data_IF_493222932526
#
_entry.id   IF_493222932526
#
_cell.length_a   1.000
_cell.length_b   1.000
_cell.length_c   1.000
_cell.angle_alpha   90.00
_cell.angle_beta   90.00
_cell.angle_gamma   90.00
#
_symmetry.space_group_name_H-M   'P 1'
#
loop_
_entity.id
_entity.type
_entity.pdbx_description
1 polymer ?
#
# COMPACT_ATOMS: atom_id res chain seq x y z
N UNK A 1 2.19 -6.35 -19.47
CA UNK A 1 1.71 -7.95 -19.73
C UNK A 1 1.25 -8.61 -18.75
N UNK A 2 0.29 -9.54 -19.34
CA UNK A 2 -0.50 -10.30 -18.24
C UNK A 2 0.07 -10.72 -17.16
N UNK A 3 1.24 -11.53 -17.16
CA UNK A 3 1.76 -11.96 -15.84
C UNK A 3 1.97 -10.66 -14.89
N UNK A 4 3.07 -9.29 -15.87
CA UNK A 4 2.86 -8.03 -14.65
C UNK A 4 1.86 -8.05 -13.90
N UNK A 5 0.44 -7.84 -14.96
CA UNK A 5 -0.52 -7.53 -13.98
C UNK A 5 -1.03 -8.31 -12.94
N UNK A 6 -0.47 -9.61 -13.15
CA UNK A 6 -0.77 -10.30 -12.33
C UNK A 6 -0.72 -10.25 -11.20
N UNK A 7 0.58 -10.42 -11.28
CA UNK A 7 1.48 -10.14 -9.80
C UNK A 7 1.47 -8.83 -9.25
N UNK A 8 1.59 -7.59 -9.86
CA UNK A 8 1.50 -6.02 -9.32
C UNK A 8 0.32 -6.08 -8.36
N UNK A 9 -0.70 -6.82 -9.35
CA UNK A 9 -2.24 -6.63 -8.55
C UNK A 9 -2.61 -7.47 -7.63
N UNK A 10 -1.48 -8.54 -7.30
CA UNK A 10 -2.06 -9.55 -6.95
C UNK A 10 -3.04 -10.16 -6.66
N UNK A 11 -3.45 -10.54 -7.93
CA UNK A 11 -4.80 -11.42 -8.85
C UNK A 11 -4.81 -12.47 -8.63
N UNK A 12 -5.75 -13.41 -8.01
CA UNK A 12 -6.19 -14.44 -8.07
C UNK A 12 -7.37 -14.98 -8.86
N UNK A 13 -6.93 -16.08 -9.97
CA UNK A 13 -7.92 -15.98 -10.99
C UNK A 13 -8.64 -17.62 -10.44
N UNK A 14 -10.15 -18.47 -11.30
CA UNK A 14 -9.99 -19.69 -10.65
C UNK A 14 -10.64 -19.73 -12.33
N UNK A 15 -10.36 -21.89 -12.85
CA UNK A 15 -10.39 -21.69 -13.82
C UNK A 15 -12.20 -22.36 -13.78
N UNK A 16 -12.76 -22.51 -14.57
CA UNK A 16 -13.94 -23.06 -14.71
C UNK A 16 -14.42 -23.92 -15.17
N UNK A 17 -13.44 -24.51 -15.55
CA UNK A 17 -13.51 -26.01 -16.35
C UNK A 17 -12.40 -27.09 -15.25
N UNK A 18 -11.56 -28.12 -15.54
CA UNK A 18 -10.52 -28.96 -15.24
C UNK A 18 -9.12 -28.79 -15.07
N UNK A 19 -9.00 -27.27 -15.14
CA UNK A 19 -7.70 -26.58 -14.84
C UNK A 19 -6.65 -26.89 -16.01
N UNK A 20 -7.08 -27.30 -16.95
CA UNK A 20 -6.36 -27.72 -18.14
C UNK A 20 -6.62 -27.27 -19.32
N UNK A 21 -7.35 -25.79 -19.62
CA UNK A 21 -7.77 -25.16 -20.81
C UNK A 21 -6.17 -25.30 -21.43
N UNK A 22 -6.19 -25.03 -22.64
CA UNK A 22 -5.80 -25.15 -23.94
C UNK A 22 -5.18 -23.88 -24.14
N UNK A 23 -4.11 -23.18 -24.00
CA UNK A 23 -3.68 -22.20 -24.22
C UNK A 23 -2.58 -21.64 -25.06
N UNK A 24 -3.16 -21.38 -26.04
CA UNK A 24 -2.99 -21.26 -27.68
C UNK A 24 -2.68 -19.85 -27.72
N UNK A 25 -2.12 -19.37 -29.14
CA UNK A 25 -2.50 -18.20 -29.70
C UNK A 25 -3.89 -17.70 -29.66
N UNK A 26 -4.76 -18.51 -29.98
CA UNK A 26 -6.15 -17.48 -30.63
C UNK A 26 -6.78 -17.37 -29.35
N UNK A 27 -6.55 -18.51 -27.51
CA UNK A 27 -7.78 -18.96 -26.74
C UNK A 27 -7.09 -18.93 -25.49
N UNK A 28 -5.89 -18.06 -25.36
CA UNK A 28 -5.03 -18.20 -24.29
C UNK A 28 -6.14 -16.94 -23.30
N UNK A 29 -6.96 -16.39 -23.76
CA UNK A 29 -7.87 -15.24 -22.72
C UNK A 29 -8.70 -15.87 -22.17
N UNK A 30 -9.16 -17.15 -22.65
CA UNK A 30 -10.50 -18.17 -22.16
C UNK A 30 -10.32 -18.28 -21.02
N UNK A 31 -8.86 -18.84 -20.24
CA UNK A 31 -9.01 -19.30 -19.02
C UNK A 31 -8.04 -18.52 -18.31
N UNK A 32 -8.10 -17.27 -17.54
CA UNK A 32 -6.76 -16.48 -17.08
C UNK A 32 -5.81 -17.43 -15.79
N UNK A 33 -7.05 -18.62 -15.43
CA UNK A 33 -6.15 -19.19 -14.45
C UNK A 33 -5.18 -20.30 -14.97
N UNK A 34 -5.35 -20.83 -15.89
CA UNK A 34 -4.31 -21.95 -16.79
C UNK A 34 -3.31 -21.24 -17.31
N UNK A 35 -4.13 -19.73 -17.94
CA UNK A 35 -2.92 -18.87 -18.43
C UNK A 35 -1.83 -18.40 -17.71
N UNK A 36 -2.08 -18.11 -16.19
CA UNK A 36 -1.22 -17.66 -15.07
C UNK A 36 -0.49 -19.04 -14.94
N UNK A 37 -1.02 -20.08 -14.72
CA UNK A 37 -0.12 -21.03 -14.09
C UNK A 37 1.03 -21.80 -15.41
N UNK A 38 0.45 -21.61 -16.95
CA UNK A 38 1.07 -22.14 -17.80
C UNK A 38 2.23 -21.15 -18.18
N UNK A 39 2.60 -19.69 -17.63
CA UNK A 39 3.37 -18.68 -17.36
C UNK A 39 4.28 -19.19 -16.60
N UNK A 40 3.82 -19.48 -14.82
CA UNK A 40 4.82 -20.29 -13.87
C UNK A 40 5.53 -21.32 -14.34
N UNK A 41 4.55 -22.51 -15.19
CA UNK A 41 5.21 -23.61 -15.66
C UNK A 41 6.42 -23.28 -16.58
N UNK A 42 6.24 -22.75 -17.12
CA UNK A 42 7.45 -22.18 -18.62
C UNK A 42 8.50 -21.21 -17.83
N UNK A 43 8.40 -21.11 -16.58
CA UNK A 43 9.80 -20.23 -15.84
C UNK A 43 9.72 -18.67 -15.18
N UNK A 44 8.58 -18.48 -15.59
CA UNK A 44 8.55 -17.07 -15.62
C UNK A 44 8.13 -16.81 -13.61
N UNK A 45 8.96 -15.84 -13.20
CA UNK A 45 9.60 -15.84 -11.66
C UNK A 45 8.63 -14.22 -11.44
N UNK A 46 7.62 -14.73 -10.10
CA UNK A 46 6.95 -14.07 -9.92
C UNK A 46 7.99 -12.50 -9.00
N UNK A 47 8.92 -12.90 -8.45
CA UNK A 47 10.17 -11.96 -8.06
C UNK A 47 10.99 -11.21 -8.70
N UNK A 48 10.91 -11.40 -9.84
CA UNK A 48 11.16 -11.10 -11.05
C UNK A 48 10.81 -9.79 -11.76
N UNK A 49 9.26 -9.72 -11.06
CA UNK A 49 8.57 -8.21 -11.71
C UNK A 49 8.44 -7.12 -10.45
N UNK A 50 9.54 -6.24 -10.92
CA UNK A 50 9.65 -5.11 -10.33
C UNK A 50 7.93 -4.29 -10.18
N UNK A 51 8.28 -3.52 -8.90
CA UNK A 51 7.62 -2.83 -8.53
C UNK A 51 7.06 -1.34 -9.31
N UNK A 52 5.65 -0.67 -9.49
CA UNK A 52 5.56 0.16 -10.22
C UNK A 52 6.37 1.23 -10.28
N UNK A 53 7.13 1.79 -11.24
CA UNK A 53 8.27 2.92 -11.15
C UNK A 53 6.95 4.29 -10.35
N UNK A 54 7.42 4.58 -9.20
CA UNK A 54 6.65 6.33 -8.79
C UNK A 54 7.41 7.21 -9.24
N UNK A 55 6.67 7.77 -10.69
CA UNK A 55 7.40 8.65 -11.37
C UNK A 55 7.00 10.36 -11.32
N UNK A 56 5.91 9.56 -10.61
CA UNK A 56 5.05 11.35 -10.84
C UNK A 56 4.42 11.18 -9.38
N UNK A 57 4.26 10.48 -8.53
CA UNK A 57 2.78 10.56 -7.24
C UNK A 57 3.65 11.55 -6.06
N UNK A 58 4.77 10.93 -5.73
CA UNK A 58 5.71 11.32 -4.77
C UNK A 58 5.98 13.16 -4.77
N UNK A 59 6.31 13.42 -5.76
CA UNK A 59 6.43 14.96 -5.99
C UNK A 59 4.60 15.88 -5.55
N UNK A 60 3.73 15.16 -5.90
CA UNK A 60 2.61 15.95 -5.69
C UNK A 60 2.15 15.53 -3.99
N UNK A 61 2.30 13.90 -4.04
CA UNK A 61 1.62 13.61 -2.41
C UNK A 61 3.03 13.82 -1.29
N UNK A 62 4.06 13.96 -1.77
CA UNK A 62 4.98 14.73 -0.06
C UNK A 62 4.69 16.18 0.22
N UNK A 63 4.42 16.61 -1.50
CA UNK A 63 3.93 18.55 -0.61
C UNK A 63 2.52 18.26 0.03
N UNK A 64 1.55 17.85 -0.29
CA UNK A 64 0.27 17.69 0.24
C UNK A 64 0.37 16.47 1.83
N UNK A 65 1.31 15.86 1.92
CA UNK A 65 0.94 15.04 3.29
C UNK A 65 1.97 15.75 3.82
N UNK A 66 3.15 16.81 3.15
CA UNK A 66 3.98 17.77 4.47
C UNK A 66 3.14 18.81 4.68
N UNK A 67 2.19 19.39 4.39
CA UNK A 67 1.10 20.27 4.48
C UNK A 67 0.32 20.04 5.57
N UNK A 68 -0.40 18.38 4.97
CA UNK A 68 -0.91 17.68 6.09
C UNK A 68 -0.55 17.68 8.08
N UNK A 69 0.37 16.86 7.77
CA UNK A 69 1.43 16.62 8.80
C UNK A 69 1.44 17.76 9.90
N UNK A 70 2.00 19.29 9.06
CA UNK A 70 2.22 20.67 9.96
C UNK A 70 0.72 21.02 10.04
N UNK A 71 -0.66 20.47 9.89
CA UNK A 71 -1.79 21.11 10.01
C UNK A 71 -3.04 19.91 11.46
N UNK A 72 -2.35 18.73 11.06
CA UNK A 72 -2.51 17.63 12.25
C UNK A 72 -2.05 18.26 13.43
N UNK A 73 -0.48 18.69 13.95
CA UNK A 73 0.20 18.77 14.79
C UNK A 73 0.95 20.18 15.09
N UNK A 74 0.07 20.93 15.26
CA UNK A 74 0.48 22.46 15.45
C UNK A 74 1.35 22.24 16.74
N UNK A 75 2.33 23.22 16.39
CA UNK A 75 3.43 23.70 17.55
C UNK A 75 2.46 24.47 18.81
N UNK A 76 1.32 25.27 18.28
CA UNK A 76 1.02 26.39 19.09
C UNK A 76 -0.12 25.24 20.22
N UNK A 77 -0.53 24.21 19.58
CA UNK A 77 -1.52 23.16 20.49
C UNK A 77 -0.40 22.42 21.63
N UNK A 78 0.81 21.84 21.14
CA UNK A 78 1.96 21.35 21.76
C UNK A 78 2.27 22.22 22.87
N UNK A 79 2.58 23.48 22.92
CA UNK A 79 2.95 24.81 24.01
C UNK A 79 1.56 24.76 24.99
N UNK A 80 0.42 24.97 24.28
CA UNK A 80 -0.78 25.22 25.09
C UNK A 80 -0.86 24.08 25.99
N UNK A 81 -0.69 22.61 25.97
CA UNK A 81 -0.99 21.37 26.52
C UNK A 81 0.89 21.52 27.76
N UNK A 82 1.75 21.90 27.45
CA UNK A 82 2.65 22.15 28.33
C UNK A 82 2.09 23.18 29.24
N UNK A 83 2.09 24.38 29.07
CA UNK A 83 1.64 25.59 30.05
C UNK A 83 0.71 25.28 30.80
N UNK A 84 -0.19 24.31 30.52
CA UNK A 84 -1.06 23.52 31.09
C UNK A 84 -1.19 22.65 32.10
N UNK A 85 -0.04 21.63 31.58
CA UNK A 85 0.53 20.54 32.39
C UNK A 85 1.24 21.33 33.78
N UNK A 86 2.10 22.28 33.60
CA UNK A 86 2.75 22.97 34.45
C UNK A 86 1.50 23.43 35.46
N UNK A 87 0.63 24.58 34.77
CA UNK A 87 -0.26 24.44 35.42
C UNK A 87 -1.14 23.97 36.94
N UNK A 88 -1.06 22.56 35.99
CA UNK A 88 -1.57 21.40 37.12
C UNK A 88 -0.19 21.09 38.38
N UNK A 89 0.77 21.08 38.01
CA UNK A 89 2.02 20.68 39.05
C UNK A 89 2.06 21.76 40.30
N UNK A 90 1.72 23.26 39.89
CA UNK A 90 1.63 23.99 40.98
C UNK A 90 0.38 24.23 41.80
N UNK A 91 -0.52 23.45 41.66
CA UNK A 91 -1.84 23.07 42.36
C UNK A 91 -2.07 21.95 43.20
N UNK A 92 -1.18 20.88 42.38
CA UNK A 92 -0.78 19.79 43.76
C UNK A 92 -0.18 20.09 45.20
N UNK A 93 0.75 20.65 44.58
CA UNK A 93 1.77 20.66 46.07
C UNK A 93 1.50 21.85 46.97
N UNK A 94 0.42 22.15 46.82
CA UNK A 94 -0.32 23.38 48.10
C UNK A 94 -1.26 23.30 49.19
N UNK A 95 -1.37 21.35 49.05
CA UNK A 95 -2.15 21.00 50.08
C UNK A 95 -1.44 19.69 50.78
N UNK A 96 -0.52 19.87 51.46
CA UNK A 96 0.00 19.23 52.21
C UNK A 96 -0.11 19.57 53.97
N UNK A 97 -1.09 19.04 54.84
CA UNK A 97 -1.01 19.13 56.21
C UNK A 97 0.16 18.64 56.97
#
# INVERSE_FOLDING_TARGET
GFFKRTVRKDLSYTCRDQKDCVVDKRQRNRCQYCRYQKCLATGMRREAVQEERQRSREREGELEYSRAVNEEMPVEQILEAEMAAERKTALTDGSGT
#
